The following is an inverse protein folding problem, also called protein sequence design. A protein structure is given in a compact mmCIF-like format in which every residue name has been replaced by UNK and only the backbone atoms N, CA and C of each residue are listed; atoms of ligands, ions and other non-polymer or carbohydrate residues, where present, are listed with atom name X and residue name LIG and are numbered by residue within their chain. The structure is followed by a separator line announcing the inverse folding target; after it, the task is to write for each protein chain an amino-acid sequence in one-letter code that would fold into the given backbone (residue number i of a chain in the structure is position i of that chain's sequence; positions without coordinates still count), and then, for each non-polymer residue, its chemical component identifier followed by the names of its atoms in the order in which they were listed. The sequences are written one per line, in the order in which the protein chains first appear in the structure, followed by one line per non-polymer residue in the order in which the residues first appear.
data_IF_555169329209
#
_entry.id   IF_555169329209
#
_cell.length_a   1.000
_cell.length_b   1.000
_cell.length_c   1.000
_cell.angle_alpha   90.00
_cell.angle_beta   90.00
_cell.angle_gamma   90.00
#
_symmetry.space_group_name_H-M   'P 1'
#
loop_
_entity.id
_entity.type
_entity.pdbx_description
1 polymer ?
#
# COMPACT_ATOMS: atom_id res chain seq x y z
N UNK A 1 -35.40 54.36 -39.86
CA UNK A 1 -34.46 55.36 -40.00
C UNK A 1 -33.18 54.23 -38.78
N UNK A 2 -32.47 53.70 -39.17
CA UNK A 2 -31.85 53.33 -38.46
C UNK A 2 -30.85 54.17 -37.06
N UNK A 3 -30.16 53.56 -36.30
CA UNK A 3 -29.22 53.79 -36.01
C UNK A 3 -29.20 52.27 -34.54
N UNK A 4 -28.21 51.21 -35.15
CA UNK A 4 -27.42 50.69 -34.58
C UNK A 4 -26.06 50.38 -33.79
N UNK A 5 -26.04 51.23 -32.79
CA UNK A 5 -24.38 50.68 -32.12
C UNK A 5 -24.63 50.11 -30.97
N UNK A 6 -24.20 48.90 -31.38
CA UNK A 6 -23.37 47.58 -30.39
C UNK A 6 -22.33 47.94 -29.70
N UNK A 7 -22.10 47.86 -28.41
CA UNK A 7 -21.23 47.80 -27.43
C UNK A 7 -20.67 46.73 -27.03
N UNK A 8 -19.87 46.38 -27.84
CA UNK A 8 -19.02 45.21 -27.00
C UNK A 8 -18.05 45.62 -26.22
N UNK A 9 -17.63 44.68 -25.29
CA UNK A 9 -16.44 44.58 -24.10
C UNK A 9 -16.17 45.19 -23.32
N UNK A 10 -16.00 43.83 -22.02
CA UNK A 10 -15.06 43.69 -21.33
C UNK A 10 -15.33 42.27 -20.79
N UNK A 11 -14.23 41.25 -21.27
CA UNK A 11 -13.97 40.09 -20.40
C UNK A 11 -12.96 40.47 -19.64
N UNK A 12 -13.16 39.91 -17.87
CA UNK A 12 -12.61 40.00 -17.38
C UNK A 12 -13.09 39.28 -15.93
N UNK A 13 -12.21 37.66 -16.70
CA UNK A 13 -12.70 36.92 -15.01
C UNK A 13 -12.41 36.84 -14.21
N UNK A 14 -12.48 37.17 -13.15
CA UNK A 14 -11.80 37.22 -12.30
C UNK A 14 -12.19 36.95 -10.75
N UNK A 15 -12.53 35.70 -10.33
CA UNK A 15 -13.32 35.58 -8.40
C UNK A 15 -12.50 33.93 -8.83
N UNK A 16 -11.21 33.46 -8.32
CA UNK A 16 -11.45 32.92 -6.67
C UNK A 16 -11.47 31.41 -5.82
N UNK A 17 -10.57 30.85 -6.38
CA UNK A 17 -9.65 30.04 -5.73
C UNK A 17 -10.16 29.78 -4.52
N UNK A 18 -11.87 29.54 -4.02
CA UNK A 18 -12.14 29.17 -2.73
C UNK A 18 -12.58 28.19 -2.65
N UNK A 19 -11.85 27.02 -3.09
CA UNK A 19 -12.44 25.71 -3.81
C UNK A 19 -11.36 24.70 -2.38
N UNK A 20 -9.96 25.15 -2.21
CA UNK A 20 -8.61 24.69 -1.65
C UNK A 20 -9.09 24.46 0.02
N UNK A 21 -9.64 24.94 0.59
CA UNK A 21 -9.86 24.78 2.30
C UNK A 21 -10.99 24.04 2.54
N UNK A 22 -11.71 23.06 1.90
CA UNK A 22 -12.90 22.21 2.51
C UNK A 22 -12.04 20.53 2.53
N UNK A 23 -10.80 20.68 1.99
CA UNK A 23 -10.78 19.55 1.58
C UNK A 23 -9.45 18.93 2.76
N UNK A 24 -9.16 19.71 3.58
CA UNK A 24 -7.91 20.01 4.74
C UNK A 24 -8.74 19.39 6.29
N UNK A 25 -9.81 19.11 6.51
CA UNK A 25 -10.62 18.96 7.68
C UNK A 25 -10.75 17.00 7.59
N UNK A 26 -10.49 16.70 6.67
CA UNK A 26 -10.77 14.95 7.13
C UNK A 26 -9.12 13.69 7.40
N UNK A 27 -8.26 15.14 7.78
CA UNK A 27 -7.29 14.38 8.31
C UNK A 27 -6.40 15.13 9.38
N UNK A 28 -6.07 14.93 10.84
CA UNK A 28 -4.96 13.68 10.75
C UNK A 28 -5.27 12.79 11.88
N UNK A 29 -5.52 11.60 11.46
CA UNK A 29 -5.64 10.41 12.43
C UNK A 29 -5.70 9.36 11.85
N UNK A 30 -5.05 9.08 10.65
CA UNK A 30 -5.12 7.74 10.21
C UNK A 30 -4.24 6.63 10.71
N UNK A 31 -4.79 6.17 11.97
CA UNK A 31 -4.22 4.84 12.81
C UNK A 31 -5.90 4.26 12.77
N UNK A 32 -5.87 3.32 11.90
CA UNK A 32 -6.88 2.13 11.59
C UNK A 32 -6.01 1.58 11.65
N UNK A 33 -5.81 0.88 13.20
CA UNK A 33 -5.67 -0.31 13.51
C UNK A 33 -6.45 -0.83 14.36
N UNK A 34 -7.95 -0.96 13.94
CA UNK A 34 -8.80 -1.61 14.48
C UNK A 34 -8.21 -3.04 14.94
N UNK A 35 -7.70 -3.39 15.69
CA UNK A 35 -7.41 -5.01 15.97
C UNK A 35 -8.63 -5.46 16.75
N UNK A 36 -8.48 -6.94 16.50
CA UNK A 36 -9.88 -7.65 17.01
C UNK A 36 -10.68 -8.01 16.76
N UNK A 37 -11.16 -8.96 14.98
CA UNK A 37 -12.66 -9.66 15.50
C UNK A 37 -12.90 -10.14 13.76
N UNK A 38 -12.22 -9.29 12.78
CA UNK A 38 -12.03 -9.16 11.25
C UNK A 38 -11.47 -10.92 11.36
N UNK A 39 -10.60 -10.79 11.56
CA UNK A 39 -9.53 -11.87 10.96
C UNK A 39 -9.80 -13.75 11.69
N UNK A 40 -10.81 -14.08 12.49
CA UNK A 40 -11.41 -15.15 12.44
C UNK A 40 -12.03 -15.68 11.27
N UNK A 41 -12.40 -14.95 10.07
CA UNK A 41 -13.70 -15.14 9.09
C UNK A 41 -13.00 -14.50 7.75
N UNK A 42 -11.77 -14.15 8.23
CA UNK A 42 -10.61 -14.07 6.76
C UNK A 42 -10.83 -15.32 6.28
N UNK A 43 -10.69 -15.45 4.68
CA UNK A 43 -9.88 -16.51 3.66
C UNK A 43 -8.63 -16.39 4.26
N UNK A 44 -7.79 -17.29 3.59
CA UNK A 44 -6.25 -17.50 3.41
C UNK A 44 -5.37 -16.82 2.86
N UNK A 45 -6.24 -16.19 1.73
CA UNK A 45 -4.96 -15.28 0.78
C UNK A 45 -5.59 -13.84 1.48
N UNK A 46 -6.70 -13.64 2.28
CA UNK A 46 -6.49 -12.11 2.82
C UNK A 46 -5.69 -12.33 4.37
N UNK A 47 -5.27 -13.40 5.38
CA UNK A 47 -4.34 -13.50 5.75
C UNK A 47 -3.04 -13.11 5.69
N UNK A 48 -2.88 -14.39 4.64
CA UNK A 48 -1.80 -14.21 3.64
C UNK A 48 -1.34 -12.83 3.32
N UNK A 49 -2.28 -11.59 2.80
CA UNK A 49 -1.97 -10.47 2.40
C UNK A 49 -1.56 -9.58 4.04
N UNK A 50 -2.57 -9.54 4.96
CA UNK A 50 -2.06 -9.02 6.37
C UNK A 50 -0.54 -9.28 6.79
N UNK A 51 0.14 -10.96 6.54
CA UNK A 51 1.20 -10.96 7.02
C UNK A 51 2.19 -10.38 5.73
N UNK A 52 1.96 -10.05 4.50
CA UNK A 52 2.97 -9.32 3.27
C UNK A 52 2.73 -7.71 4.25
N UNK A 53 1.69 -7.34 4.56
CA UNK A 53 1.61 -6.00 5.05
C UNK A 53 2.49 -5.87 6.51
N UNK A 54 2.55 -6.58 6.84
CA UNK A 54 3.42 -6.54 8.23
C UNK A 54 4.89 -6.89 7.64
N UNK A 55 5.54 -7.65 7.28
CA UNK A 55 6.38 -7.52 6.39
C UNK A 55 6.99 -6.54 6.15
N UNK A 56 6.19 -5.29 5.22
CA UNK A 56 6.38 -4.41 4.94
C UNK A 56 6.75 -3.26 5.61
N UNK A 57 5.68 -3.11 6.64
CA UNK A 57 6.41 -2.18 8.11
C UNK A 57 7.30 -2.58 8.80
N UNK A 58 7.73 -4.07 8.49
CA UNK A 58 8.69 -4.26 9.84
C UNK A 58 10.55 -3.84 9.16
N UNK A 59 10.05 -3.95 7.69
CA UNK A 59 11.24 -3.54 6.71
C UNK A 59 10.97 -1.80 6.86
N UNK A 60 9.80 -1.68 6.74
CA UNK A 60 10.17 0.14 6.75
C UNK A 60 10.22 0.98 7.51
N UNK A 61 9.92 0.01 8.62
CA UNK A 61 10.34 0.51 10.30
C UNK A 61 12.32 0.71 10.70
N UNK A 62 12.67 -0.72 9.74
CA UNK A 62 14.20 -0.43 10.42
C UNK A 62 15.07 0.03 9.10
N UNK A 63 14.34 0.55 7.96
CA UNK A 63 15.05 1.39 7.19
C UNK A 63 15.12 2.70 6.79
N UNK A 64 14.23 3.46 7.69
CA UNK A 64 13.73 4.56 8.29
C UNK A 64 14.95 4.89 9.38
N UNK A 65 14.82 3.74 10.33
CA UNK A 65 15.96 3.82 11.18
C UNK A 65 17.07 3.58 10.87
N UNK A 66 17.57 3.46 10.05
CA UNK A 66 18.61 2.87 9.65
C UNK A 66 19.80 1.84 10.16
N UNK A 67 19.01 1.36 10.74
CA UNK A 67 19.09 -0.11 11.42
C UNK A 67 19.60 -1.62 10.72
N UNK A 68 18.77 -1.52 9.18
CA UNK A 68 19.01 -2.43 8.62
C UNK A 68 21.00 -2.92 8.46
N UNK A 69 20.77 -4.17 8.55
CA UNK A 69 22.71 -5.01 8.58
C UNK A 69 23.36 -4.63 7.91
N UNK A 70 23.05 -4.31 6.34
CA UNK A 70 23.79 -3.80 5.16
C UNK A 70 23.26 -3.78 4.34
N UNK A 71 23.57 -2.91 2.61
CA UNK A 71 22.82 -2.45 2.02
C UNK A 71 22.89 -3.87 1.18
N UNK A 72 23.67 -4.66 1.08
CA UNK A 72 23.17 -6.25 0.33
C UNK A 72 22.25 -6.82 1.04
N UNK A 73 21.79 -7.12 1.93
CA UNK A 73 20.40 -7.28 3.25
C UNK A 73 19.13 -6.14 2.73
N UNK A 74 19.40 -5.12 2.65
CA UNK A 74 18.26 -3.64 1.90
C UNK A 74 18.24 -4.51 0.90
N UNK A 75 18.77 -4.97 -0.29
CA UNK A 75 18.55 -5.16 -1.64
C UNK A 75 17.93 -6.52 -1.81
N UNK A 76 18.39 -7.58 -1.45
CA UNK A 76 17.98 -8.84 -0.78
C UNK A 76 16.20 -8.70 -0.58
N UNK A 77 16.47 -7.69 0.67
CA UNK A 77 14.89 -7.81 1.25
C UNK A 77 13.83 -6.97 0.58
N UNK A 78 13.94 -6.16 -0.31
CA UNK A 78 13.35 -5.17 -1.34
C UNK A 78 12.69 -6.42 -2.42
N UNK A 79 13.99 -7.10 -2.76
CA UNK A 79 13.78 -8.38 -4.09
C UNK A 79 12.68 -9.37 -3.15
N UNK A 80 12.69 -9.84 -2.31
CA UNK A 80 11.76 -10.71 -1.20
C UNK A 80 10.50 -10.10 -1.38
N UNK A 81 10.28 -8.78 -0.89
CA UNK A 81 9.13 -7.90 -1.04
C UNK A 81 8.21 -7.82 -2.60
N UNK A 82 8.85 -7.66 -3.14
CA UNK A 82 8.39 -7.68 -4.70
C UNK A 82 7.78 -8.99 -4.86
N UNK A 83 8.31 -9.98 -4.69
CA UNK A 83 8.55 -11.33 -4.70
C UNK A 83 7.07 -11.87 -3.63
N UNK A 84 7.09 -11.23 -2.90
CA UNK A 84 5.57 -11.33 -2.25
C UNK A 84 4.81 -10.97 -2.54
N UNK A 85 4.40 -9.59 -3.32
CA UNK A 85 3.52 -8.85 -3.77
C UNK A 85 3.25 -9.59 -4.93
N UNK A 86 3.90 -10.29 -5.56
CA UNK A 86 4.02 -10.70 -6.86
C UNK A 86 3.13 -12.31 -6.67
N UNK A 87 3.15 -12.54 -5.44
CA UNK A 87 2.93 -14.48 -4.90
C UNK A 87 1.44 -13.98 -4.45
N UNK A 88 1.22 -13.11 -3.92
CA UNK A 88 -0.24 -12.74 -3.42
C UNK A 88 -1.32 -12.03 -5.03
N UNK A 89 -0.51 -11.91 -5.32
CA UNK A 89 -1.19 -11.20 -6.90
C UNK A 89 -1.87 -12.62 -7.38
N UNK A 90 -0.84 -13.57 -7.84
CA UNK A 90 -1.27 -15.12 -8.11
C UNK A 90 -1.89 -15.69 -7.70
N UNK A 91 -2.05 -15.51 -5.86
CA UNK A 91 -2.73 -16.44 -5.36
C UNK A 91 -4.02 -16.08 -4.98
N UNK A 92 -4.44 -14.79 -5.37
CA UNK A 92 -5.69 -14.47 -5.59
C UNK A 92 -6.42 -14.46 -7.13
N UNK A 93 -5.48 -14.57 -7.83
CA UNK A 93 -5.98 -14.78 -9.53
C UNK A 93 -6.22 -16.28 -9.63
N UNK A 94 -5.69 -17.45 -8.46
CA UNK A 94 -5.81 -18.61 -8.53
C UNK A 94 -6.67 -18.72 -7.62
N UNK A 95 -7.31 -18.20 -6.69
CA UNK A 95 -8.89 -18.07 -5.73
C UNK A 95 -10.05 -17.85 -6.63
N UNK A 96 -10.02 -16.71 -7.20
CA UNK A 96 -10.85 -16.29 -8.56
C UNK A 96 -11.89 -17.42 -9.50
N UNK A 97 -10.04 -18.04 -9.43
CA UNK A 97 -9.96 -19.24 -11.24
C UNK A 97 -11.06 -20.57 -9.85
N UNK A 98 -11.18 -20.52 -8.59
CA UNK A 98 -11.14 -21.38 -7.89
C UNK A 98 -9.89 -22.75 -7.72
N UNK A 99 -8.90 -22.67 -8.14
CA UNK A 99 -8.01 -23.24 -7.94
C UNK A 99 -7.34 -23.38 -6.62
N UNK A 100 -7.83 -23.96 -5.86
CA UNK A 100 -7.33 -23.48 -4.00
C UNK A 100 -6.26 -24.33 -4.04
N UNK A 101 -5.88 -24.92 -4.63
CA UNK A 101 -4.26 -25.72 -4.77
C UNK A 101 -3.13 -25.06 -5.38
N UNK A 102 -3.78 -24.28 -6.14
CA UNK A 102 -2.19 -23.01 -6.70
C UNK A 102 -2.49 -22.07 -5.53
N UNK A 103 -3.65 -21.42 -4.80
CA UNK A 103 -3.18 -20.44 -4.13
C UNK A 103 -2.38 -20.85 -2.59
N UNK A 104 -3.03 -22.02 -2.08
CA UNK A 104 -2.38 -22.53 -1.10
C UNK A 104 -1.15 -22.73 -1.03
N UNK A 105 -0.96 -23.05 -2.20
CA UNK A 105 1.00 -23.59 -2.58
C UNK A 105 1.55 -21.66 -2.59
N UNK A 106 1.27 -20.99 -3.02
CA UNK A 106 1.55 -19.40 -3.13
C UNK A 106 1.46 -18.40 -1.83
N UNK A 107 0.51 -18.81 -1.05
CA UNK A 107 0.16 -19.01 0.47
C UNK A 107 1.47 -18.82 0.67
N UNK A 108 1.47 -20.56 0.58
CA UNK A 108 2.61 -21.52 1.83
C UNK A 108 3.83 -20.46 1.48
N UNK A 109 4.24 -20.09 -0.08
CA UNK A 109 5.79 -19.42 -0.35
C UNK A 109 5.60 -18.02 0.35
N UNK A 110 4.78 -17.21 0.62
CA UNK A 110 4.26 -16.22 1.40
C UNK A 110 5.10 -15.94 2.49
N UNK A 111 4.32 -17.17 3.43
CA UNK A 111 5.11 -17.58 4.96
C UNK A 111 6.24 -17.83 4.93
N UNK A 112 6.44 -18.40 4.09
CA UNK A 112 8.27 -18.87 3.88
C UNK A 112 9.41 -17.72 3.95
N UNK A 113 8.66 -16.39 2.95
CA UNK A 113 9.38 -15.51 2.24
C UNK A 113 9.62 -14.43 3.48
N UNK A 114 8.30 -14.69 3.60
CA UNK A 114 7.88 -13.46 5.04
C UNK A 114 8.19 -13.76 6.52
N UNK A 115 8.58 -14.59 6.70
CA UNK A 115 9.49 -15.09 7.88
C UNK A 115 10.60 -14.51 7.96
N UNK A 116 11.59 -14.72 6.28
CA UNK A 116 12.82 -14.40 6.10
C UNK A 116 13.12 -12.60 6.56
N UNK A 117 12.22 -12.35 5.83
CA UNK A 117 11.65 -10.79 5.38
C UNK A 117 12.23 -10.36 7.07
N UNK A 118 11.04 -10.53 7.78
CA UNK A 118 10.75 -10.26 9.47
C UNK A 118 11.94 -10.04 9.80
N UNK A 119 12.58 -11.60 10.24
CA UNK A 119 13.62 -11.88 10.75
C UNK A 119 14.98 -10.81 10.15
N UNK A 120 15.35 -10.92 9.31
CA UNK A 120 16.66 -9.83 8.71
C UNK A 120 16.36 -8.28 9.06
N UNK A 121 14.53 -7.87 8.62
CA UNK A 121 14.55 -6.33 9.15
C UNK A 121 14.95 -6.78 10.65
N UNK A 122 14.88 -7.05 11.34
CA UNK A 122 15.04 -6.82 12.60
C UNK A 122 16.68 -7.16 13.04
N UNK A 123 17.50 -7.77 12.38
CA UNK A 123 18.98 -8.16 12.54
C UNK A 123 19.81 -6.92 12.78
N UNK A 124 20.08 -6.70 14.25
CA UNK A 124 21.16 -5.54 14.31
C UNK A 124 22.14 -5.14 13.32
N UNK A 125 22.27 -4.07 13.04
CA UNK A 125 24.06 -3.57 12.17
C UNK A 125 25.26 -4.23 12.89
N UNK A 126 25.81 -4.69 12.51
CA UNK A 126 27.04 -5.40 12.80
C UNK A 126 28.22 -3.93 12.54
#
# INVERSE_FOLDING_TARGET
MNMTIGYQKKRASLKCFIFSALLFLISPGFGFCEDSEEEKFLGKTAQARLEVEKAWETYHHAALGGTLASPMVQTELEMNLHKLRALLAEAYDAEDKGDMKAANKMISQIMKINKKVITESQEPKK
#
